data_IF_977976739992
#
_entry.id   IF_977976739992
#
_cell.length_a   1.000
_cell.length_b   1.000
_cell.length_c   1.000
_cell.angle_alpha   90.00
_cell.angle_beta   90.00
_cell.angle_gamma   90.00
#
_symmetry.space_group_name_H-M   'P 1'
#
loop_
_entity.id
_entity.type
_entity.pdbx_description
1 polymer ?
#
# COMPACT_ATOMS: atom_id res chain seq x y z
N UNK A 1 -14.91 -40.37 -12.02
CA UNK A 1 -14.07 -39.90 -10.59
C UNK A 1 -15.15 -39.82 -9.93
N UNK A 2 -15.67 -40.11 -8.42
CA UNK A 2 -16.61 -39.81 -7.85
C UNK A 2 -16.33 -38.23 -7.50
N UNK A 3 -17.13 -37.28 -7.96
CA UNK A 3 -17.35 -35.51 -7.40
C UNK A 3 -17.62 -35.65 -5.93
N UNK A 4 -16.53 -34.88 -5.51
CA UNK A 4 -16.80 -34.63 -4.13
C UNK A 4 -18.14 -34.04 -4.08
N UNK A 5 -18.94 -33.58 -2.21
CA UNK A 5 -19.80 -32.78 -2.35
C UNK A 5 -19.31 -32.00 -1.64
N UNK A 6 -20.43 -30.49 -1.71
CA UNK A 6 -19.78 -29.52 -0.72
C UNK A 6 -20.87 -29.82 0.15
N UNK A 7 -19.93 -30.80 1.03
CA UNK A 7 -20.24 -31.41 2.58
C UNK A 7 -19.70 -30.62 3.88
N UNK A 8 -19.96 -30.50 5.16
CA UNK A 8 -19.37 -30.30 6.15
C UNK A 8 -18.04 -30.14 6.20
N UNK A 9 -17.10 -31.25 5.82
CA UNK A 9 -15.51 -31.94 5.63
C UNK A 9 -15.34 -30.90 4.56
N UNK A 10 -15.80 -31.29 3.47
CA UNK A 10 -15.19 -29.91 2.22
C UNK A 10 -15.20 -28.57 2.65
N UNK A 11 -15.74 -27.84 3.22
CA UNK A 11 -16.07 -26.73 3.70
C UNK A 11 -15.20 -26.41 4.96
N UNK A 12 -14.50 -27.39 5.42
CA UNK A 12 -13.39 -26.93 6.65
C UNK A 12 -12.29 -27.23 5.83
N UNK A 13 -12.02 -28.14 4.79
CA UNK A 13 -10.83 -28.31 4.51
C UNK A 13 -10.67 -26.85 3.68
N UNK A 14 -11.84 -26.47 2.46
CA UNK A 14 -11.47 -25.14 1.84
C UNK A 14 -11.07 -24.02 2.85
N UNK A 15 -11.99 -24.03 4.17
CA UNK A 15 -11.51 -22.97 5.08
C UNK A 15 -10.35 -22.91 5.61
N UNK A 16 -9.18 -24.36 5.26
CA UNK A 16 -8.36 -24.13 6.43
C UNK A 16 -7.15 -24.41 4.71
N UNK A 17 -7.66 -24.33 3.41
CA UNK A 17 -6.66 -23.37 2.23
C UNK A 17 -6.56 -22.13 2.20
N UNK A 18 -7.84 -21.38 2.53
CA UNK A 18 -7.89 -20.05 2.34
C UNK A 18 -7.13 -19.22 3.90
N UNK A 19 -7.24 -20.23 4.67
CA UNK A 19 -6.00 -19.77 6.21
C UNK A 19 -4.51 -19.81 5.97
N UNK A 20 -4.21 -20.81 5.31
CA UNK A 20 -2.95 -21.42 4.85
C UNK A 20 -2.62 -20.32 3.87
N UNK A 21 -3.56 -19.39 2.82
CA UNK A 21 -3.32 -18.58 1.65
C UNK A 21 -3.14 -17.56 3.02
N UNK A 22 -3.08 -17.20 3.91
CA UNK A 22 -3.09 -15.62 4.47
C UNK A 22 -4.18 -14.71 4.48
N UNK A 23 -5.26 -15.37 4.15
CA UNK A 23 -6.68 -14.84 4.30
C UNK A 23 -7.09 -14.41 5.50
N UNK A 24 -6.28 -14.84 6.96
CA UNK A 24 -6.94 -14.90 8.11
C UNK A 24 -8.33 -15.86 8.46
N UNK A 25 -7.98 -16.05 9.41
CA UNK A 25 -9.56 -16.68 10.27
C UNK A 25 -10.99 -16.32 9.82
N UNK A 26 -11.03 -14.87 10.20
CA UNK A 26 -11.77 -14.67 10.03
C UNK A 26 -12.59 -14.12 8.81
N UNK A 27 -11.78 -14.07 7.51
CA UNK A 27 -11.98 -14.36 6.23
C UNK A 27 -12.40 -15.45 5.84
N UNK A 28 -11.90 -16.02 5.83
CA UNK A 28 -11.81 -17.62 5.93
C UNK A 28 -12.65 -18.04 5.82
N UNK A 29 -13.38 -17.62 7.50
CA UNK A 29 -14.90 -18.48 8.18
C UNK A 29 -15.88 -18.07 7.33
N UNK A 30 -15.83 -16.45 6.88
CA UNK A 30 -16.62 -15.66 5.96
C UNK A 30 -17.26 -16.19 4.82
N UNK A 31 -15.83 -16.71 3.98
CA UNK A 31 -16.28 -16.76 2.27
C UNK A 31 -16.89 -18.64 2.32
N UNK A 32 -16.30 -19.65 3.60
CA UNK A 32 -16.73 -20.95 3.74
C UNK A 32 -18.35 -20.84 4.15
N UNK A 33 -19.03 -19.95 4.97
CA UNK A 33 -19.83 -19.84 5.01
C UNK A 33 -20.96 -19.49 4.11
N UNK A 34 -20.08 -18.79 3.30
CA UNK A 34 -21.28 -18.39 2.00
C UNK A 34 -21.27 -19.29 0.76
N UNK A 35 -20.16 -19.96 0.97
CA UNK A 35 -20.15 -21.39 0.11
C UNK A 35 -21.36 -21.96 0.79
N UNK A 36 -21.19 -22.59 1.88
CA UNK A 36 -22.28 -23.39 2.83
C UNK A 36 -23.44 -23.34 2.11
N UNK A 37 -24.12 -22.19 2.56
CA UNK A 37 -25.65 -21.27 2.31
C UNK A 37 -25.74 -21.17 0.84
N UNK A 38 -25.54 -21.72 -0.05
CA UNK A 38 -25.47 -21.08 -1.75
C UNK A 38 -25.38 -22.45 -2.15
N UNK A 39 -23.76 -23.51 -1.50
CA UNK A 39 -24.03 -24.96 -2.27
C UNK A 39 -23.98 -25.91 -1.58
N UNK A 40 -24.25 -25.95 -0.39
CA UNK A 40 -24.52 -27.18 0.39
C UNK A 40 -25.23 -28.46 0.03
N UNK A 41 -24.36 -29.65 0.19
CA UNK A 41 -25.15 -30.73 -0.67
C UNK A 41 -24.76 -30.51 -2.04
N UNK A 42 -24.52 -29.80 -2.82
CA UNK A 42 -24.59 -29.90 -4.55
C UNK A 42 -22.79 -30.52 -4.50
N UNK A 43 -22.76 -30.98 -5.77
CA UNK A 43 -21.52 -31.43 -6.35
C UNK A 43 -19.98 -30.02 -6.32
N UNK A 44 -19.17 -30.28 -5.74
CA UNK A 44 -18.31 -29.67 -5.47
C UNK A 44 -17.35 -29.18 -7.17
N UNK A 45 -18.10 -28.03 -7.83
CA UNK A 45 -18.03 -28.00 -9.04
C UNK A 45 -16.58 -26.77 -8.76
N UNK A 46 -15.26 -26.89 -8.96
CA UNK A 46 -13.79 -25.93 -8.80
C UNK A 46 -14.29 -24.97 -9.33
N UNK A 47 -14.70 -24.83 -10.70
CA UNK A 47 -15.16 -23.08 -11.13
C UNK A 47 -16.55 -22.28 -10.19
N UNK A 48 -17.00 -23.01 -9.73
CA UNK A 48 -17.87 -22.27 -8.80
C UNK A 48 -17.42 -22.13 -7.78
N UNK A 49 -16.72 -23.00 -6.91
CA UNK A 49 -16.20 -22.40 -5.83
C UNK A 49 -15.00 -21.37 -5.83
N UNK A 50 -14.33 -21.64 -6.94
CA UNK A 50 -13.73 -20.31 -7.44
C UNK A 50 -14.45 -18.79 -7.88
N UNK A 51 -15.09 -19.17 -8.35
CA UNK A 51 -16.36 -18.01 -8.19
C UNK A 51 -16.55 -17.18 -7.27
N UNK A 52 -17.22 -17.91 -6.27
CA UNK A 52 -18.36 -17.42 -4.74
C UNK A 52 -17.02 -17.42 -4.07
N UNK A 53 -15.33 -17.49 -4.24
CA UNK A 53 -14.24 -17.26 -3.59
C UNK A 53 -13.89 -15.64 -3.83
N UNK A 54 -14.32 -15.66 -5.36
CA UNK A 54 -13.77 -14.14 -5.66
C UNK A 54 -14.55 -13.22 -5.34
N UNK A 55 -15.83 -13.76 -6.02
CA UNK A 55 -16.83 -12.63 -5.37
C UNK A 55 -16.97 -12.34 -4.43
N UNK A 56 -16.62 -12.48 -3.32
CA UNK A 56 -16.42 -12.51 -1.87
C UNK A 56 -14.83 -11.67 -1.33
N UNK A 57 -14.58 -12.12 -2.12
CA UNK A 57 -12.80 -10.95 -2.24
C UNK A 57 -13.51 -9.81 -2.51
N UNK A 58 -13.94 -9.68 -4.21
CA UNK A 58 -14.73 -8.50 -4.56
C UNK A 58 -15.27 -7.28 -3.45
N UNK A 59 -16.28 -8.36 -2.70
CA UNK A 59 -17.25 -7.59 -1.63
C UNK A 59 -16.28 -7.40 -0.80
N UNK A 60 -15.01 -7.62 0.08
CA UNK A 60 -14.43 -7.23 0.85
C UNK A 60 -13.35 -5.71 0.74
N UNK A 61 -13.02 -6.08 -0.51
CA UNK A 61 -11.98 -5.44 -1.13
C UNK A 61 -12.91 -3.98 -1.73
N UNK A 62 -14.14 -4.37 -2.62
CA UNK A 62 -14.26 -2.64 -3.30
C UNK A 62 -14.94 -1.53 -2.14
N UNK A 63 -14.94 -1.65 -0.82
CA UNK A 63 -15.16 -0.32 0.14
C UNK A 63 -13.87 0.61 0.14
N UNK A 64 -12.60 -0.44 -0.14
CA UNK A 64 -11.78 -0.12 0.18
C UNK A 64 -10.29 -0.03 -1.19
N UNK A 65 -11.29 -0.29 -1.96
CA UNK A 65 -10.68 -0.07 -3.71
C UNK A 65 -10.83 1.49 -4.09
N UNK A 66 -10.41 2.38 -3.39
CA UNK A 66 -10.35 3.86 -3.76
C UNK A 66 -8.55 4.47 -4.20
N UNK A 67 -8.80 4.96 -5.69
CA UNK A 67 -7.38 5.94 -5.55
C UNK A 67 -7.04 6.93 -5.15
N UNK A 68 -5.69 7.00 -5.11
CA UNK A 68 -5.22 8.05 -4.64
C UNK A 68 -5.54 9.11 -5.44
N UNK A 69 -6.07 10.07 -5.17
CA UNK A 69 -7.14 11.43 -5.90
C UNK A 69 -5.71 12.81 -5.33
N UNK A 70 -5.00 13.04 -5.90
CA UNK A 70 -4.30 14.51 -6.01
C UNK A 70 -5.68 15.82 -5.44
N UNK A 71 -5.73 16.18 -4.96
CA UNK A 71 -6.75 17.72 -4.64
C UNK A 71 -6.10 18.63 -4.84
N UNK A 72 -6.53 19.12 -5.95
CA UNK A 72 -6.00 20.66 -6.79
C UNK A 72 -5.77 21.33 -5.83
N UNK A 73 -7.22 21.52 -4.93
CA UNK A 73 -7.26 23.07 -4.81
C UNK A 73 -5.53 22.78 -3.03
N UNK A 74 -5.07 21.93 -2.69
CA UNK A 74 -3.63 21.53 -2.00
C UNK A 74 -2.24 21.64 -3.17
N UNK A 75 -1.84 22.71 -2.65
CA UNK A 75 -0.72 22.91 -3.61
C UNK A 75 0.57 23.31 -2.67
N UNK A 76 1.11 22.32 -2.23
CA UNK A 76 1.48 20.67 -2.57
C UNK A 76 0.57 20.21 -2.03
N UNK A 77 0.33 19.24 -3.03
CA UNK A 77 -0.52 18.34 -2.30
C UNK A 77 0.55 17.28 -1.12
N UNK A 78 0.43 17.48 0.06
CA UNK A 78 1.24 16.84 0.98
C UNK A 78 0.89 15.44 1.55
N UNK A 79 1.82 14.24 0.78
CA UNK A 79 1.52 12.66 0.80
C UNK A 79 2.88 12.19 2.10
N UNK A 80 2.72 11.87 3.49
CA UNK A 80 3.53 11.60 4.47
C UNK A 80 3.57 9.75 4.15
N UNK A 81 4.69 9.22 3.52
CA UNK A 81 4.85 7.84 3.70
C UNK A 81 5.32 7.13 5.02
N UNK A 82 4.60 6.69 5.92
CA UNK A 82 4.57 6.14 6.97
C UNK A 82 4.81 4.35 6.66
N UNK A 83 5.55 3.74 8.18
CA UNK A 83 5.43 2.53 8.00
C UNK A 83 7.14 1.46 8.65
N UNK A 84 7.23 0.39 8.69
CA UNK A 84 8.40 -0.09 9.60
C UNK A 84 9.90 -0.34 8.56
N UNK A 85 10.64 -0.18 8.86
CA UNK A 85 11.91 -0.26 8.06
C UNK A 85 11.81 -2.02 7.48
N UNK A 86 12.84 -1.34 6.43
CA UNK A 86 11.98 -2.89 5.11
C UNK A 86 10.96 -2.93 5.07
N UNK A 87 9.79 -1.84 4.75
CA UNK A 87 8.68 -2.65 4.37
C UNK A 87 8.16 -1.97 3.02
N UNK A 88 9.53 -0.97 2.26
CA UNK A 88 9.60 -0.66 1.30
C UNK A 88 9.09 1.08 0.77
N UNK A 89 9.17 1.63 2.00
CA UNK A 89 9.05 3.33 2.19
C UNK A 89 9.62 4.15 1.00
N UNK A 90 10.49 3.69 0.62
CA UNK A 90 11.55 5.26 0.45
C UNK A 90 11.64 4.67 -1.37
N UNK A 91 11.31 3.30 -1.36
CA UNK A 91 11.45 2.67 -3.01
C UNK A 91 9.49 2.90 -3.27
N UNK A 92 8.79 2.88 -2.13
CA UNK A 92 7.06 3.90 -2.87
C UNK A 92 7.69 4.97 -3.04
N UNK A 93 8.02 5.70 -1.99
CA UNK A 93 8.13 7.16 -2.68
C UNK A 93 8.78 7.36 -3.94
N UNK A 94 9.76 6.64 -4.36
CA UNK A 94 10.65 6.78 -5.55
C UNK A 94 9.42 6.66 -6.67
N UNK A 95 8.56 5.63 -6.83
CA UNK A 95 7.80 4.93 -7.45
C UNK A 95 6.40 5.96 -7.72
N UNK A 96 6.06 6.62 -6.61
CA UNK A 96 5.12 7.36 -6.81
C UNK A 96 5.83 8.75 -7.21
N UNK A 97 7.25 9.32 -6.90
CA UNK A 97 7.79 10.45 -7.46
C UNK A 97 7.54 10.08 -8.98
N UNK A 98 8.09 9.27 -9.49
CA UNK A 98 8.20 8.93 -10.74
C UNK A 98 6.89 9.10 -11.28
N UNK A 99 5.56 7.99 -10.91
CA UNK A 99 4.52 7.80 -11.75
C UNK A 99 3.87 9.59 -11.55
N UNK A 100 4.52 10.42 -10.76
CA UNK A 100 3.53 11.86 -10.92
C UNK A 100 4.26 12.38 -11.55
N UNK A 101 5.56 12.66 -11.74
CA UNK A 101 6.28 13.32 -12.63
C UNK A 101 5.82 12.95 -14.43
N UNK A 102 5.80 11.51 -14.17
CA UNK A 102 5.25 11.30 -15.81
C UNK A 102 4.09 11.80 -16.17
N UNK A 103 3.10 12.09 -15.06
CA UNK A 103 1.62 12.01 -15.01
C UNK A 103 1.73 13.90 -15.19
N UNK A 104 2.78 14.45 -15.40
CA UNK A 104 3.43 15.99 -15.94
C UNK A 104 3.13 16.31 -14.68
N UNK A 105 3.37 16.39 -13.15
CA UNK A 105 3.32 17.18 -11.95
C UNK A 105 4.71 17.70 -11.66
N UNK A 106 4.80 18.93 -10.93
CA UNK A 106 6.21 18.99 -10.51
C UNK A 106 6.04 18.65 -8.67
N UNK A 107 7.05 17.60 -9.01
CA UNK A 107 7.34 16.69 -7.37
C UNK A 107 8.57 17.19 -6.74
N UNK A 108 8.23 17.47 -5.46
CA UNK A 108 9.58 17.85 -4.71
C UNK A 108 9.67 16.30 -3.88
N UNK A 109 10.60 15.91 -2.96
CA UNK A 109 10.52 14.87 -2.24
C UNK A 109 11.67 15.25 -0.57
N UNK A 110 10.99 14.69 0.07
CA UNK A 110 11.86 15.39 1.35
C UNK A 110 12.36 13.99 2.06
N UNK A 111 13.44 14.05 2.30
CA UNK A 111 14.28 12.68 3.04
C UNK A 111 14.16 12.74 5.08
N UNK A 112 13.10 12.55 5.42
CA UNK A 112 12.33 12.61 6.59
C UNK A 112 13.09 11.50 7.54
N UNK A 113 13.34 10.59 7.01
CA UNK A 113 13.83 9.29 7.43
C UNK A 113 15.94 9.92 7.49
N UNK A 114 15.79 10.88 8.93
CA UNK A 114 17.33 11.41 8.89
C UNK A 114 17.80 11.18 9.78
N UNK A 115 17.57 9.39 10.44
CA UNK A 115 18.74 8.31 11.33
C UNK A 115 19.30 7.68 10.41
N UNK A 116 18.83 7.45 9.13
CA UNK A 116 19.19 6.45 8.30
C UNK A 116 19.99 7.11 7.41
N UNK A 117 21.21 7.32 7.24
CA UNK A 117 22.08 8.03 5.98
C UNK A 117 21.75 7.18 4.78
N UNK A 118 21.87 5.87 4.51
CA UNK A 118 21.73 5.23 3.44
C UNK A 118 19.79 5.68 2.95
N UNK A 119 19.14 5.77 3.83
CA UNK A 119 17.40 5.94 3.33
C UNK A 119 17.46 7.73 2.78
N UNK A 120 18.59 8.06 3.23
CA UNK A 120 18.72 9.62 2.26
C UNK A 120 19.13 9.93 0.97
N UNK A 121 20.30 8.79 0.91
CA UNK A 121 21.01 8.71 -0.24
C UNK A 121 20.43 7.77 -1.13
N UNK A 122 19.42 7.11 -0.77
CA UNK A 122 18.43 6.14 -1.69
C UNK A 122 17.57 6.93 -2.30
N UNK A 123 17.00 8.08 -1.90
CA UNK A 123 15.90 8.58 -1.86
C UNK A 123 16.42 9.84 -3.10
N UNK A 124 17.51 10.43 -2.76
CA UNK A 124 18.10 11.01 -3.86
C UNK A 124 18.53 10.48 -5.23
N UNK A 125 19.11 9.03 -5.43
CA UNK A 125 19.03 8.55 -6.51
C UNK A 125 17.50 7.99 -6.94
N UNK A 126 16.62 7.84 -6.38
CA UNK A 126 15.58 8.06 -6.85
C UNK A 126 14.91 9.43 -7.43
N UNK A 127 15.07 10.58 -6.52
CA UNK A 127 14.77 12.10 -7.24
C UNK A 127 15.21 12.02 -8.08
N UNK A 128 17.15 12.14 -8.39
CA UNK A 128 17.62 11.88 -9.78
C UNK A 128 17.09 11.18 -10.94
N UNK A 129 16.66 9.85 -10.59
CA UNK A 129 16.26 8.96 -11.64
C UNK A 129 14.55 9.37 -12.45
N UNK A 130 13.64 10.10 -11.24
CA UNK A 130 12.51 10.79 -11.67
C UNK A 130 12.73 12.34 -11.78
N UNK A 131 13.83 13.33 -12.36
CA UNK A 131 13.93 14.47 -12.40
C UNK A 131 13.15 15.63 -10.67
N UNK A 132 13.60 14.69 -9.99
CA UNK A 132 12.66 15.74 -8.93
C UNK A 132 13.65 16.12 -7.74
N UNK A 133 13.40 17.57 -7.11
CA UNK A 133 14.43 17.76 -5.84
C UNK A 133 14.41 17.20 -4.91
N UNK A 134 15.49 16.95 -4.45
CA UNK A 134 15.12 15.94 -2.81
C UNK A 134 15.42 16.96 -2.16
N UNK A 135 15.02 17.25 -1.00
CA UNK A 135 15.37 18.22 -0.13
C UNK A 135 15.50 17.34 1.45
N UNK A 136 16.98 17.49 1.73
CA UNK A 136 17.37 16.61 2.89
C UNK A 136 18.28 17.98 3.74
N UNK A 137 18.71 17.00 4.77
CA UNK A 137 20.06 17.38 5.97
C UNK A 137 20.71 16.45 6.14
N UNK A 138 21.67 16.29 7.42
CA UNK A 138 22.56 16.07 7.67
C UNK A 138 22.13 14.93 8.73
N UNK A 139 22.53 13.56 8.68
CA UNK A 139 22.25 12.62 9.24
C UNK A 139 21.85 12.79 10.94
N UNK A 140 20.93 12.43 11.43
CA UNK A 140 20.26 12.69 12.47
C UNK A 140 20.12 14.20 13.16
N UNK A 141 20.01 14.84 11.94
CA UNK A 141 18.84 16.20 12.17
C UNK A 141 17.75 15.99 12.44
N UNK A 142 16.65 16.97 13.12
CA UNK A 142 15.61 17.12 13.34
C UNK A 142 14.20 16.89 12.25
N UNK A 143 13.69 15.40 11.68
CA UNK A 143 12.70 15.58 10.63
C UNK A 143 11.99 16.67 10.71
N UNK A 144 11.15 16.81 11.53
CA UNK A 144 9.89 17.95 11.36
C UNK A 144 10.76 19.05 10.84
N UNK A 145 11.95 19.65 11.46
CA UNK A 145 12.48 20.82 10.81
C UNK A 145 12.34 20.90 9.42
N UNK A 146 13.44 19.52 9.12
CA UNK A 146 13.70 18.90 7.35
C UNK A 146 11.74 19.23 7.04
N UNK A 147 11.52 18.73 7.24
CA UNK A 147 10.03 18.62 6.22
C UNK A 147 9.49 19.92 6.33
N UNK A 148 9.41 20.84 7.48
CA UNK A 148 9.07 22.17 7.39
C UNK A 148 9.65 23.00 6.31
N UNK A 149 11.11 22.65 5.95
CA UNK A 149 11.53 23.82 5.08
C UNK A 149 11.15 23.17 4.17
N UNK A 150 11.21 21.83 4.13
CA UNK A 150 10.93 21.68 2.40
C UNK A 150 9.33 21.61 2.16
N UNK A 151 8.49 21.72 2.85
CA UNK A 151 7.18 22.59 2.70
C UNK A 151 6.90 23.89 2.05
N UNK A 152 7.87 24.18 3.02
CA UNK A 152 8.28 26.21 2.52
C UNK A 152 8.54 26.40 1.13
N UNK A 153 9.67 25.21 0.93
CA UNK A 153 10.73 25.21 -0.38
C UNK A 153 9.39 24.98 -1.80
N UNK A 154 8.71 24.08 -1.26
CA UNK A 154 7.80 23.25 -2.34
C UNK A 154 6.52 24.03 -2.54
N UNK A 155 6.28 25.20 -1.62
CA UNK A 155 5.07 26.16 -1.43
C UNK A 155 5.50 27.42 -2.55
N UNK A 156 7.28 27.60 -2.24
CA UNK A 156 7.87 28.75 -3.06
C UNK A 156 8.00 27.85 -4.44
N UNK A 157 7.89 27.74 -5.01
CA UNK A 157 8.63 26.39 -6.62
C UNK A 157 7.15 25.98 -6.90
N UNK A 158 5.68 26.10 -6.10
CA UNK A 158 4.52 26.30 -6.46
C UNK A 158 4.50 24.63 -6.96
N UNK A 159 4.84 23.58 -6.46
CA UNK A 159 5.14 22.19 -6.85
C UNK A 159 3.71 21.58 -6.48
N UNK A 160 2.93 20.68 -7.05
CA UNK A 160 1.90 19.91 -7.45
C UNK A 160 1.83 19.22 -5.80
N UNK A 161 2.94 17.82 -5.88
CA UNK A 161 3.27 17.45 -4.85
C UNK A 161 4.63 17.43 -4.20
N UNK A 162 4.12 17.30 -2.56
CA UNK A 162 5.27 16.95 -1.52
C UNK A 162 5.42 15.50 -1.41
N UNK A 163 6.39 14.98 -1.42
CA UNK A 163 6.33 13.39 -0.82
C UNK A 163 7.75 13.29 0.05
N UNK A 164 6.99 12.84 1.22
CA UNK A 164 7.80 12.89 2.78
C UNK A 164 8.17 11.14 3.01
N UNK A 165 9.36 10.96 2.75
CA UNK A 165 9.77 9.62 3.45
C UNK A 165 10.17 9.94 4.85
N UNK A 166 9.93 8.80 5.89
CA UNK A 166 10.30 8.54 7.24
C UNK A 166 10.57 7.54 7.80
N UNK A 167 11.26 8.27 9.30
CA UNK A 167 11.84 6.94 9.76
C UNK A 167 10.42 5.18 10.04
N UNK A 168 11.09 4.49 10.18
CA UNK A 168 10.07 3.66 10.21
C UNK A 168 10.60 2.54 11.67
N UNK A 169 11.20 3.16 12.75
CA UNK A 169 11.58 2.40 13.88
C UNK A 169 10.09 2.35 14.73
N UNK A 170 10.00 0.73 15.16
CA UNK A 170 8.49 0.51 15.88
C UNK A 170 8.39 0.20 17.32
N UNK A 171 9.86 1.42 17.53
CA UNK A 171 10.34 1.21 19.24
C UNK A 171 9.33 2.00 19.96
N UNK A 172 8.68 1.72 20.81
CA UNK A 172 8.21 2.14 22.22
C UNK A 172 8.62 1.24 22.95
#
# INVERSE_FOLDING_TARGET
MVKKKLDSQTLEEIQDVLITADLGVETARKISKNLASTRFGKDANPTEVRRVVADEIIEILSPVAQPLSLNPAHRPHVLLVCGVNGSGKTTTVGKLAHKFVEDGKHVMLAAGDTFRAAATEQLKIWGERAACPVISKETGSDPAGLVFEAFQQARKDSADVLLIDTAGRLQN
#
